data_IF_739732158312
#
_entry.id   IF_739732158312
#
_cell.length_a   1.000
_cell.length_b   1.000
_cell.length_c   1.000
_cell.angle_alpha   90.00
_cell.angle_beta   90.00
_cell.angle_gamma   90.00
#
_symmetry.space_group_name_H-M   'P 1'
#
loop_
_entity.id
_entity.type
_entity.pdbx_description
1 polymer ?
#
# COMPACT_ATOMS: atom_id res chain seq x y z
N UNK A 1 18.80 -0.14 1.05
CA UNK A 1 17.77 0.01 2.37
C UNK A 1 18.60 1.52 3.05
N UNK A 2 18.24 2.90 1.81
CA UNK A 2 18.07 4.08 2.82
C UNK A 2 16.61 4.55 3.37
N UNK A 3 17.09 5.63 4.16
CA UNK A 3 15.61 5.81 5.15
C UNK A 3 14.22 5.69 4.40
N UNK A 4 13.81 6.03 3.11
CA UNK A 4 12.72 5.48 2.17
C UNK A 4 12.15 4.20 1.82
N UNK A 5 13.26 3.26 1.79
CA UNK A 5 12.66 1.94 1.03
C UNK A 5 12.24 1.13 2.30
N UNK A 6 12.94 1.42 3.72
CA UNK A 6 11.98 0.78 5.05
C UNK A 6 11.06 1.43 5.75
N UNK A 7 10.45 2.52 5.31
CA UNK A 7 9.37 3.23 5.17
C UNK A 7 8.16 2.50 3.81
N UNK A 8 8.74 2.19 3.06
CA UNK A 8 7.64 1.63 1.98
C UNK A 8 7.67 0.26 2.33
N UNK A 9 8.98 -0.58 2.54
CA UNK A 9 9.05 -2.27 3.40
C UNK A 9 7.77 -2.10 4.25
N UNK A 10 7.91 -1.18 5.14
CA UNK A 10 6.60 -0.77 6.71
C UNK A 10 5.51 -0.88 5.94
N UNK A 11 5.08 0.11 5.08
CA UNK A 11 3.74 0.44 4.45
C UNK A 11 3.41 -1.06 3.88
N UNK A 12 4.29 -1.44 2.44
CA UNK A 12 3.64 -2.45 2.18
C UNK A 12 3.24 -3.82 3.10
N UNK A 13 4.20 -3.60 4.09
CA UNK A 13 3.57 -5.33 4.90
C UNK A 13 2.36 -4.90 6.01
N UNK A 14 2.15 -3.49 5.98
CA UNK A 14 1.14 -2.64 7.19
C UNK A 14 -0.20 -3.35 5.66
N UNK A 15 0.00 -2.65 4.90
CA UNK A 15 -0.93 -2.42 3.81
C UNK A 15 -1.89 -4.04 3.18
N UNK A 16 -0.80 -4.91 3.73
CA UNK A 16 -1.19 -6.35 2.91
C UNK A 16 -1.76 -6.87 4.51
N UNK A 17 -1.69 -6.55 5.21
CA UNK A 17 -2.31 -7.62 6.50
C UNK A 17 -3.92 -6.73 6.86
N UNK A 18 -4.05 -5.32 5.89
CA UNK A 18 -5.20 -4.49 6.23
C UNK A 18 -6.32 -6.13 5.80
N UNK A 19 -7.78 -6.23 5.85
CA UNK A 19 -8.72 -6.83 5.25
C UNK A 19 -9.05 -5.83 4.22
N UNK A 20 -9.52 -6.74 2.75
CA UNK A 20 -10.08 -5.39 1.69
C UNK A 20 -10.79 -4.24 2.08
N UNK A 21 -11.75 -4.53 2.96
CA UNK A 21 -12.70 -3.52 3.31
C UNK A 21 -11.55 -2.26 3.92
N UNK A 22 -10.59 -2.69 4.62
CA UNK A 22 -10.18 -1.40 5.18
C UNK A 22 -8.76 -1.05 4.30
N UNK A 23 -9.00 -1.80 3.29
CA UNK A 23 -7.63 -1.57 1.93
C UNK A 23 -8.39 -0.42 1.31
N UNK A 24 -10.00 -0.80 1.19
CA UNK A 24 -10.67 0.48 0.26
C UNK A 24 -11.06 1.58 1.16
N UNK A 25 -11.23 1.72 2.44
CA UNK A 25 -11.45 2.35 3.16
C UNK A 25 -10.11 3.11 3.35
N UNK A 26 -8.41 2.69 3.31
CA UNK A 26 -7.69 3.47 3.45
C UNK A 26 -7.59 4.21 1.69
N UNK A 27 -7.48 3.60 0.91
CA UNK A 27 -7.40 4.04 -0.16
C UNK A 27 -8.29 5.19 -1.34
N UNK A 28 -9.59 5.43 -0.98
CA UNK A 28 -10.85 6.66 -0.57
C UNK A 28 -10.01 8.05 0.32
N UNK A 29 -9.86 7.57 1.60
CA UNK A 29 -9.38 8.50 2.45
C UNK A 29 -7.79 8.86 1.76
N UNK A 30 -7.40 8.42 0.99
CA UNK A 30 -5.23 8.53 1.22
C UNK A 30 -5.40 8.45 -0.47
N UNK A 31 -5.54 9.36 -1.22
CA UNK A 31 -6.09 8.77 -2.52
C UNK A 31 -4.19 8.74 -3.35
N UNK A 32 -3.41 8.11 -4.15
CA UNK A 32 -2.59 8.09 -4.16
C UNK A 32 -1.90 8.94 -5.15
N UNK A 33 -0.61 9.90 -5.33
CA UNK A 33 -0.43 11.11 -5.93
C UNK A 33 -0.34 10.46 -7.15
N UNK A 34 -0.77 11.47 -8.55
CA UNK A 34 -0.90 11.26 -9.89
C UNK A 34 0.40 9.91 -10.58
N UNK A 35 1.14 10.14 -9.79
CA UNK A 35 2.77 9.19 -10.84
C UNK A 35 2.47 7.98 -9.61
N UNK A 36 1.74 8.03 -8.92
CA UNK A 36 1.71 6.18 -8.20
C UNK A 36 0.23 5.32 -7.94
N UNK A 37 -0.37 6.22 -9.60
CA UNK A 37 -1.47 5.26 -9.89
C UNK A 37 -1.07 3.75 -10.02
N UNK A 38 -2.22 2.90 -9.30
CA UNK A 38 -2.50 1.71 -9.12
C UNK A 38 -1.30 1.14 -7.97
N UNK A 39 -0.84 1.59 -7.18
CA UNK A 39 0.25 1.42 -6.22
C UNK A 39 -0.66 0.31 -4.78
N UNK A 40 -1.94 0.62 -4.73
CA UNK A 40 -2.73 0.17 -3.61
C UNK A 40 -3.07 -0.98 -4.32
N UNK A 41 -3.63 -1.21 -5.86
CA UNK A 41 -4.19 -2.30 -6.74
C UNK A 41 -2.76 -3.77 -7.16
N UNK A 42 -1.34 -2.89 -6.57
CA UNK A 42 -0.52 -3.71 -6.87
C UNK A 42 -0.22 -4.76 -5.75
N UNK A 43 -0.23 -3.91 -4.65
CA UNK A 43 -0.22 -4.74 -3.21
C UNK A 43 -1.21 -5.49 -2.75
N UNK A 44 -2.59 -5.59 -3.46
CA UNK A 44 -3.77 -6.31 -3.47
C UNK A 44 -2.83 -7.48 -4.50
N UNK A 45 -2.81 -7.30 -5.66
CA UNK A 45 -2.72 -8.19 -6.05
C UNK A 45 -0.98 -9.40 -5.98
N UNK A 46 0.02 -8.87 -5.27
CA UNK A 46 1.06 -9.35 -4.78
C UNK A 46 1.27 -8.84 -3.56
N UNK A 47 0.49 -9.52 -2.52
CA UNK A 47 0.51 -8.99 -0.86
C UNK A 47 1.75 -9.73 -0.34
N UNK A 48 2.16 -9.38 0.79
CA UNK A 48 3.56 -9.71 1.61
C UNK A 48 3.07 -11.19 1.97
N UNK A 49 4.28 -11.91 1.89
CA UNK A 49 4.26 -13.16 2.18
C UNK A 49 5.60 -13.46 3.35
#
# INVERSE_FOLDING_TARGET
MGPGEDYYDEFYRWFSNLSAAEQAHYALNNPPPVDWVDLYEIIKEHPWI
#
